data_IF_783978374151
#
_entry.id   IF_783978374151
#
_cell.length_a   1.000
_cell.length_b   1.000
_cell.length_c   1.000
_cell.angle_alpha   90.00
_cell.angle_beta   90.00
_cell.angle_gamma   90.00
#
_symmetry.space_group_name_H-M   'P 1'
#
loop_
_entity.id
_entity.type
_entity.pdbx_description
1 polymer ?
#
# COMPACT_ATOMS: atom_id res chain seq x y z
N UNK A 1 17.43 21.69 -8.45
CA UNK A 1 17.09 22.04 -9.87
C UNK A 1 16.80 20.39 -9.98
N UNK A 2 15.95 19.74 -9.86
CA UNK A 2 15.37 18.38 -9.64
C UNK A 2 15.37 18.26 -11.23
N UNK A 3 16.32 17.08 -11.42
CA UNK A 3 16.50 16.66 -13.15
C UNK A 3 15.15 16.35 -14.01
N UNK A 4 14.34 17.27 -14.84
CA UNK A 4 13.25 16.67 -15.68
C UNK A 4 13.25 15.25 -16.02
N UNK A 5 14.57 14.70 -16.33
CA UNK A 5 14.92 12.96 -16.38
C UNK A 5 14.57 12.12 -15.01
N UNK A 6 14.07 12.66 -14.13
CA UNK A 6 14.38 11.68 -12.46
C UNK A 6 12.84 11.28 -12.41
N UNK A 7 12.37 13.19 -12.75
CA UNK A 7 10.44 13.23 -12.83
C UNK A 7 9.79 12.22 -13.76
N UNK A 8 10.29 11.71 -14.56
CA UNK A 8 9.53 11.04 -15.71
C UNK A 8 9.49 9.57 -15.35
N UNK A 9 10.57 9.05 -14.95
CA UNK A 9 11.13 7.99 -14.34
C UNK A 9 10.35 7.48 -13.23
N UNK A 10 9.90 8.18 -12.43
CA UNK A 10 9.15 8.11 -11.51
C UNK A 10 7.65 8.01 -11.44
N UNK A 11 6.65 8.88 -12.21
CA UNK A 11 5.76 8.22 -12.43
C UNK A 11 5.51 7.28 -13.17
N UNK A 12 6.32 6.82 -14.09
CA UNK A 12 5.60 5.94 -15.21
C UNK A 12 5.97 4.41 -13.66
N UNK A 13 6.97 4.90 -13.33
CA UNK A 13 6.91 3.80 -12.06
C UNK A 13 5.97 3.42 -11.34
N UNK A 14 5.01 4.47 -10.24
CA UNK A 14 3.73 4.41 -9.87
C UNK A 14 2.81 3.57 -10.50
N UNK A 15 2.91 3.82 -11.44
CA UNK A 15 1.93 3.61 -12.22
C UNK A 15 1.96 2.00 -12.78
N UNK A 16 3.30 1.42 -12.58
CA UNK A 16 3.52 0.27 -12.90
C UNK A 16 3.68 -0.65 -11.46
N UNK A 17 4.27 -0.09 -10.58
CA UNK A 17 3.71 -0.77 -9.27
C UNK A 17 2.07 -0.81 -8.83
N UNK A 18 1.08 0.39 -9.16
CA UNK A 18 0.11 0.25 -8.89
C UNK A 18 -1.19 -1.01 -9.74
N UNK A 19 -0.22 -0.54 -10.93
CA UNK A 19 -0.95 -1.46 -12.08
C UNK A 19 -0.48 -3.43 -11.65
N UNK A 20 0.97 -3.41 -11.28
CA UNK A 20 0.95 -4.62 -10.90
C UNK A 20 0.52 -5.56 -8.92
N UNK A 21 0.36 -4.32 -8.37
CA UNK A 21 -0.43 -4.94 -7.28
C UNK A 21 -1.87 -4.63 -7.57
N UNK A 22 -2.66 -4.10 -8.81
CA UNK A 22 -4.05 -4.45 -9.15
C UNK A 22 -4.06 -6.05 -9.77
N UNK A 23 -3.26 -6.08 -10.52
CA UNK A 23 -3.03 -7.37 -11.69
C UNK A 23 -2.62 -8.71 -10.64
N UNK A 24 -2.17 -8.44 -9.74
CA UNK A 24 -1.65 -9.45 -8.87
C UNK A 24 -2.76 -9.59 -7.69
N UNK A 25 -3.07 -8.75 -7.22
CA UNK A 25 -5.52 -8.71 -6.36
C UNK A 25 -5.88 -9.37 -7.61
N UNK A 26 -6.24 -9.25 -8.95
CA UNK A 26 -6.54 -10.10 -9.65
C UNK A 26 -6.42 -11.48 -9.80
N UNK A 27 -5.18 -12.23 -10.01
CA UNK A 27 -4.91 -13.36 -9.69
C UNK A 27 -4.98 -14.32 -8.95
N UNK A 28 -5.16 -13.11 -7.26
CA UNK A 28 -5.35 -14.39 -5.92
C UNK A 28 -7.10 -14.41 -6.04
N UNK A 29 -7.62 -13.03 -6.71
CA UNK A 29 -9.39 -12.82 -6.68
C UNK A 29 -9.36 -14.55 -7.40
N UNK A 30 -9.02 -15.04 -8.31
CA UNK A 30 -9.12 -16.10 -9.32
C UNK A 30 -8.77 -17.68 -8.85
N UNK A 31 -8.21 -17.76 -7.38
CA UNK A 31 -7.41 -18.54 -6.68
C UNK A 31 -9.16 -18.81 -6.06
N UNK A 32 -9.17 -20.64 -6.15
CA UNK A 32 -9.73 -21.52 -4.74
C UNK A 32 -9.87 -21.47 -3.71
N UNK A 33 -8.48 -20.98 -3.32
CA UNK A 33 -7.95 -20.96 -2.04
C UNK A 33 -7.71 -19.34 -1.31
N UNK A 34 -8.16 -18.17 -2.08
CA UNK A 34 -8.56 -17.32 -2.18
C UNK A 34 -8.30 -16.48 -0.44
N UNK A 35 -7.38 -15.58 -0.06
CA UNK A 35 -7.44 -14.83 1.07
C UNK A 35 -8.03 -13.42 1.04
N UNK A 36 -8.19 -12.69 -0.19
CA UNK A 36 -8.61 -12.22 -0.38
C UNK A 36 -9.61 -12.06 -2.07
N UNK A 37 -10.59 -11.44 -1.76
CA UNK A 37 -11.72 -11.25 -3.04
C UNK A 37 -11.65 -10.10 -3.00
N UNK A 38 -11.40 -9.51 -4.63
CA UNK A 38 -11.48 -8.32 -5.18
C UNK A 38 -12.09 -8.36 -6.70
N UNK A 39 -12.99 -8.69 -6.60
CA UNK A 39 -13.78 -8.62 -7.59
C UNK A 39 -13.58 -7.40 -9.18
N UNK A 40 -13.06 -6.38 -8.15
CA UNK A 40 -13.15 -5.53 -9.20
C UNK A 40 -11.57 -5.63 -10.16
N UNK A 41 -10.35 -5.95 -9.38
CA UNK A 41 -9.09 -6.35 -9.83
C UNK A 41 -8.95 -6.23 -10.80
N UNK A 42 -9.53 -7.28 -11.60
CA UNK A 42 -9.36 -7.48 -13.35
C UNK A 42 -9.80 -6.46 -13.81
N UNK A 43 -11.01 -6.18 -14.18
CA UNK A 43 -11.42 -5.08 -15.07
C UNK A 43 -10.72 -3.78 -14.58
N UNK A 44 -9.78 -3.30 -13.65
CA UNK A 44 -9.18 -2.40 -13.40
C UNK A 44 -7.49 -2.42 -14.31
N UNK A 45 -7.02 -4.03 -13.58
CA UNK A 45 -6.04 -3.71 -14.43
C UNK A 45 -5.84 -4.43 -15.84
N UNK A 46 -7.02 -4.74 -16.60
CA UNK A 46 -7.18 -4.86 -18.01
C UNK A 46 -7.14 -3.59 -18.86
N UNK A 47 -7.70 -2.78 -18.28
CA UNK A 47 -8.14 -1.35 -18.90
C UNK A 47 -6.65 -0.24 -18.83
N UNK A 48 -6.01 -0.62 -17.52
CA UNK A 48 -5.07 0.30 -17.87
C UNK A 48 -3.81 0.24 -18.65
N UNK A 49 -3.31 -0.89 -18.69
CA UNK A 49 -2.24 -1.31 -19.35
C UNK A 49 -2.26 -2.66 -20.22
N UNK A 50 -3.13 -2.67 -21.01
CA UNK A 50 -3.33 -3.64 -21.66
C UNK A 50 -2.34 -4.21 -22.09
N UNK A 51 -1.17 -3.83 -22.59
CA UNK A 51 -0.05 -3.98 -23.11
C UNK A 51 0.97 -4.58 -22.45
N UNK A 52 1.10 -4.72 -21.17
CA UNK A 52 1.79 -4.95 -19.92
C UNK A 52 1.00 -6.20 -20.08
N UNK A 53 -0.30 -6.95 -19.73
CA UNK A 53 -0.97 -7.66 -19.26
C UNK A 53 -0.31 -9.08 -19.77
N UNK A 54 0.21 -9.45 -20.99
CA UNK A 54 1.12 -10.61 -21.61
C UNK A 54 2.05 -10.73 -20.97
N UNK A 55 3.34 -9.60 -20.69
CA UNK A 55 4.72 -9.27 -19.73
C UNK A 55 3.73 -9.69 -18.12
N UNK A 56 3.37 -9.48 -18.07
CA UNK A 56 3.06 -9.63 -16.45
C UNK A 56 2.06 -11.62 -16.30
N UNK A 57 1.67 -11.73 -17.32
CA UNK A 57 1.20 -13.43 -17.30
C UNK A 57 2.19 -14.19 -17.31
N UNK A 58 3.52 -13.97 -17.88
CA UNK A 58 4.72 -14.44 -18.36
C UNK A 58 5.34 -13.94 -16.84
N UNK A 59 5.55 -13.72 -16.45
CA UNK A 59 5.97 -13.00 -15.25
C UNK A 59 5.67 -13.71 -13.90
N UNK A 60 4.16 -14.04 -13.85
CA UNK A 60 3.53 -14.54 -12.84
C UNK A 60 4.01 -16.42 -13.07
N UNK A 61 3.84 -16.83 -14.61
CA UNK A 61 4.15 -18.22 -14.71
C UNK A 61 5.35 -18.38 -14.41
N UNK A 62 6.48 -17.69 -14.30
CA UNK A 62 7.83 -17.94 -13.88
C UNK A 62 8.37 -17.78 -12.57
N UNK A 63 7.40 -17.10 -11.91
CA UNK A 63 7.44 -17.31 -10.07
C UNK A 63 6.43 -18.22 -9.60
N UNK A 64 6.85 -19.16 -8.36
CA UNK A 64 5.81 -19.58 -7.28
C UNK A 64 4.86 -18.44 -6.95
N UNK A 65 3.48 -18.66 -7.20
CA UNK A 65 2.50 -17.93 -6.37
C UNK A 65 3.20 -16.22 -6.14
N UNK A 66 3.16 -15.57 -7.27
CA UNK A 66 4.25 -14.19 -6.73
C UNK A 66 2.86 -13.25 -6.18
N UNK A 67 1.52 -13.40 -6.21
CA UNK A 67 0.48 -12.69 -5.69
C UNK A 67 0.65 -13.13 -3.86
N UNK A 68 0.99 -13.63 -3.61
CA UNK A 68 1.50 -14.02 -1.90
C UNK A 68 1.35 -12.81 -1.16
N UNK A 69 2.91 -12.41 -1.27
CA UNK A 69 2.74 -11.27 -0.21
C UNK A 69 1.96 -9.93 -0.53
N UNK A 70 1.71 -9.48 -1.46
CA UNK A 70 0.50 -8.67 -1.87
C UNK A 70 -0.81 -9.24 -1.58
N UNK A 71 -0.96 -10.51 -1.81
CA UNK A 71 -2.38 -10.71 -0.82
C UNK A 71 -2.25 -10.71 0.86
N UNK A 72 -1.29 -11.51 1.38
CA UNK A 72 -1.06 -11.20 2.59
C UNK A 72 -0.78 -9.96 3.42
N UNK A 73 -0.18 -9.16 2.77
CA UNK A 73 -0.22 -7.68 2.82
C UNK A 73 -1.36 -7.20 2.68
N UNK A 74 -2.26 -6.92 1.51
CA UNK A 74 -3.73 -6.98 1.99
C UNK A 74 -4.59 -7.32 2.88
N UNK A 75 -4.26 -9.04 3.07
CA UNK A 75 -5.36 -9.09 3.98
C UNK A 75 -4.90 -8.84 5.33
N UNK A 76 -3.53 -8.27 5.74
CA UNK A 76 -3.52 -7.97 7.03
C UNK A 76 -4.15 -6.71 7.36
N UNK A 77 -3.92 -5.49 6.56
CA UNK A 77 -4.75 -3.83 6.33
C UNK A 77 -6.19 -4.16 6.49
N UNK A 78 -6.82 -5.22 5.30
CA UNK A 78 -8.25 -5.61 5.25
C UNK A 78 -8.77 -5.66 6.69
N UNK A 79 -8.11 -6.78 7.39
CA UNK A 79 -8.11 -7.13 9.29
C UNK A 79 -8.05 -6.49 10.24
N UNK A 80 -6.81 -5.61 10.03
CA UNK A 80 -6.92 -3.78 10.87
C UNK A 80 -8.13 -3.52 10.70
N UNK A 81 -8.31 -3.27 9.62
CA UNK A 81 -9.49 -1.99 9.06
C UNK A 81 -10.82 -2.78 10.08
N UNK A 82 -11.10 -3.73 9.80
CA UNK A 82 -11.86 -4.62 10.25
C UNK A 82 -12.62 -4.78 11.52
N UNK A 83 -11.07 -4.79 12.36
CA UNK A 83 -10.78 -5.05 13.93
C UNK A 83 -10.50 -4.09 14.49
N UNK A 84 -10.60 -2.42 13.64
CA UNK A 84 -10.22 -1.16 14.46
C UNK A 84 -11.14 -1.17 15.39
N UNK A 85 -11.15 -0.22 16.23
CA UNK A 85 -11.61 0.33 17.43
C UNK A 85 -13.40 0.69 16.60
N UNK A 86 -14.48 0.24 17.27
CA UNK A 86 -15.91 0.69 17.00
C UNK A 86 -16.09 2.24 16.98
N UNK A 87 -15.63 3.04 17.44
CA UNK A 87 -15.26 4.20 17.79
C UNK A 87 -14.73 4.85 16.31
N UNK A 88 -14.26 4.06 15.92
CA UNK A 88 -13.19 4.96 14.30
C UNK A 88 -14.41 5.05 13.12
N UNK A 89 -14.74 6.01 12.75
CA UNK A 89 -15.76 6.38 11.79
C UNK A 89 -14.82 7.05 10.58
N UNK A 90 -13.29 7.42 10.86
CA UNK A 90 -12.67 7.89 9.71
C UNK A 90 -11.93 7.28 9.51
N UNK A 91 -11.27 7.14 8.26
CA UNK A 91 -10.41 6.52 7.54
C UNK A 91 -9.92 6.81 6.69
N UNK A 92 -8.08 6.79 6.49
CA UNK A 92 -7.55 7.69 5.98
C UNK A 92 -6.29 6.24 5.11
N UNK A 93 -6.76 6.38 3.98
CA UNK A 93 -5.95 5.81 2.74
C UNK A 93 -5.29 5.85 2.24
N UNK A 94 -3.70 5.61 2.19
CA UNK A 94 -2.34 6.72 1.40
C UNK A 94 -2.21 5.37 0.73
N UNK A 95 -1.63 6.37 -0.28
CA UNK A 95 -1.42 5.37 -1.65
C UNK A 95 -2.39 4.64 -2.48
N UNK A 96 -3.88 5.49 -2.35
CA UNK A 96 -4.85 4.50 -2.22
C UNK A 96 -4.85 4.12 -3.95
N UNK A 97 -4.25 5.02 -4.94
CA UNK A 97 -4.41 4.31 -6.21
C UNK A 97 -5.61 3.57 -6.88
N UNK A 98 -4.95 2.12 -7.74
CA UNK A 98 -6.07 1.65 -7.74
C UNK A 98 -6.72 0.41 -6.74
N UNK A 99 -6.37 1.05 -5.58
CA UNK A 99 -6.97 0.34 -4.13
C UNK A 99 -8.50 0.52 -4.74
N UNK A 100 -9.63 -0.52 -3.85
CA UNK A 100 -10.73 -0.91 -4.39
C UNK A 100 -11.42 -1.02 -2.57
N UNK A 101 -10.74 -0.98 -1.90
CA UNK A 101 -11.47 -1.08 -0.42
C UNK A 101 -12.78 -0.33 0.09
N UNK A 102 -13.10 0.76 -0.67
CA UNK A 102 -14.44 1.86 -0.79
C UNK A 102 -15.43 1.00 -1.54
N UNK A 103 -15.09 0.27 -2.22
CA UNK A 103 -16.37 -0.70 -2.93
C UNK A 103 -16.12 -2.16 -2.64
N UNK A 104 -15.47 -2.61 -2.11
CA UNK A 104 -15.29 -4.10 -1.34
C UNK A 104 -15.23 -4.85 0.24
N UNK A 105 -14.85 -3.63 1.09
CA UNK A 105 -14.71 -3.89 2.42
C UNK A 105 -15.71 -3.38 3.26
N UNK A 106 -16.63 -4.28 3.44
CA UNK A 106 -17.98 -3.67 4.46
C UNK A 106 -17.46 -3.02 5.58
N UNK A 107 -16.79 -3.70 6.48
CA UNK A 107 -16.28 -2.27 7.40
C UNK A 107 -16.25 -1.41 7.16
N UNK A 108 -16.24 -1.00 6.20
CA UNK A 108 -16.11 0.65 5.75
C UNK A 108 -17.48 1.57 5.77
N UNK A 109 -19.13 0.84 5.92
CA UNK A 109 -20.24 1.27 5.37
C UNK A 109 -20.51 2.30 6.71
N UNK A 110 -19.82 2.67 7.43
CA UNK A 110 -20.11 3.61 8.61
C UNK A 110 -19.06 4.37 8.51
N UNK A 111 -18.39 4.62 7.44
CA UNK A 111 -17.22 5.31 7.65
C UNK A 111 -16.82 6.40 6.85
N UNK A 112 -16.31 7.77 7.09
CA UNK A 112 -16.19 8.87 6.22
C UNK A 112 -14.54 8.29 6.10
N UNK A 113 -14.55 7.73 4.28
CA UNK A 113 -13.19 7.31 3.77
C UNK A 113 -12.36 8.42 3.15
N UNK A 114 -10.96 8.71 3.59
CA UNK A 114 -10.26 9.47 2.56
C UNK A 114 -9.23 8.69 1.79
N UNK A 115 -9.41 8.46 0.47
CA UNK A 115 -8.21 7.90 -0.50
C UNK A 115 -7.59 9.12 -1.17
N UNK A 116 -5.90 9.15 -0.47
CA UNK A 116 -4.72 10.04 -0.52
C UNK A 116 -4.08 9.04 -1.42
N UNK A 117 -3.62 9.84 -2.74
CA UNK A 117 -2.96 9.55 -3.62
C UNK A 117 -2.04 10.47 -4.36
N UNK A 118 -0.85 10.68 -5.03
CA UNK A 118 -0.76 11.90 -5.89
C UNK A 118 -1.18 11.51 -7.12
N UNK A 119 -1.63 10.41 -7.70
CA UNK A 119 -1.54 10.20 -9.29
C UNK A 119 -2.63 10.18 -9.51
N UNK A 120 -3.57 11.52 -10.26
CA UNK A 120 -4.54 11.93 -10.56
C UNK A 120 -5.55 10.91 -11.28
N UNK A 121 -4.71 10.54 -12.31
CA UNK A 121 -4.55 9.57 -13.48
C UNK A 121 -5.08 8.12 -12.93
N UNK A 122 -4.88 7.46 -12.10
CA UNK A 122 -5.28 6.20 -11.48
C UNK A 122 -6.72 6.46 -10.60
N UNK A 123 -7.06 7.76 -10.27
CA UNK A 123 -8.15 7.67 -9.98
C UNK A 123 -9.29 7.77 -10.63
N UNK A 124 -8.94 8.81 -11.81
CA UNK A 124 -10.07 9.23 -13.03
C UNK A 124 -10.07 7.74 -13.76
N UNK A 125 -8.89 7.16 -13.94
CA UNK A 125 -9.57 5.72 -13.90
C UNK A 125 -10.17 4.54 -13.21
N UNK A 126 -9.83 4.35 -11.89
CA UNK A 126 -10.16 3.68 -10.75
C UNK A 126 -11.99 4.11 -11.44
N UNK A 127 -12.47 5.28 -10.93
CA UNK A 127 -13.93 6.19 -11.06
C UNK A 127 -14.69 5.56 -12.41
N UNK A 128 -14.05 5.56 -13.46
CA UNK A 128 -14.77 5.78 -14.77
C UNK A 128 -14.80 3.66 -14.62
N UNK A 129 -13.89 3.00 -14.35
CA UNK A 129 -14.07 1.26 -14.84
C UNK A 129 -15.28 1.16 -13.57
N UNK A 130 -14.84 1.88 -12.62
CA UNK A 130 -16.36 1.25 -11.39
C UNK A 130 -16.95 2.05 -11.56
N UNK A 131 -17.71 2.68 -12.13
CA UNK A 131 -19.30 3.07 -12.91
C UNK A 131 -19.75 2.94 -13.75
N UNK A 132 -18.65 2.40 -14.77
CA UNK A 132 -19.18 1.46 -15.66
C UNK A 132 -19.75 -0.21 -15.10
N UNK A 133 -18.82 -0.19 -14.19
CA UNK A 133 -18.99 -1.39 -13.62
C UNK A 133 -20.72 -1.47 -12.58
N UNK A 134 -20.85 -0.42 -12.32
CA UNK A 134 -21.94 -0.03 -11.39
C UNK A 134 -21.59 -0.58 -10.15
N UNK A 135 -20.36 -0.78 -9.84
CA UNK A 135 -19.85 -1.00 -8.49
C UNK A 135 -20.40 -0.10 -7.32
N UNK A 136 -21.09 -0.92 -5.94
CA UNK A 136 -21.62 0.17 -5.20
C UNK A 136 -20.17 0.77 -4.00
N UNK A 137 -20.28 2.45 -3.97
CA UNK A 137 -19.53 2.50 -2.98
C UNK A 137 -20.10 2.46 -1.76
N UNK A 138 -19.34 1.72 -0.93
CA UNK A 138 -19.98 1.24 0.73
C UNK A 138 -19.57 2.53 1.69
N UNK A 139 -18.90 3.04 1.28
CA UNK A 139 -18.57 4.29 2.41
C UNK A 139 -20.04 5.27 2.76
N UNK A 140 -20.20 5.68 3.89
CA UNK A 140 -21.34 7.03 4.18
C UNK A 140 -20.89 7.91 3.26
N UNK A 141 -19.51 8.49 3.50
CA UNK A 141 -18.59 9.64 3.01
C UNK A 141 -17.15 8.95 2.14
N UNK A 142 -17.08 9.45 0.85
CA UNK A 142 -15.78 9.03 0.41
C UNK A 142 -15.31 10.28 -0.64
N UNK A 143 -14.28 10.48 0.18
CA UNK A 143 -13.10 11.58 -0.67
C UNK A 143 -11.95 11.48 -1.52
N UNK A 144 -11.81 11.58 -2.39
CA UNK A 144 -10.48 11.47 -3.06
C UNK A 144 -9.77 12.43 -3.04
N UNK A 145 -8.58 12.74 -2.22
CA UNK A 145 -7.55 13.59 -2.16
C UNK A 145 -6.44 13.44 -2.82
N UNK A 146 -6.22 14.20 -3.86
CA UNK A 146 -4.94 14.24 -5.08
C UNK A 146 -3.71 14.81 -4.22
N UNK A 147 -2.73 14.60 -3.69
CA UNK A 147 -1.39 15.19 -2.59
C UNK A 147 -0.60 13.98 -3.02
N UNK A 148 0.49 15.16 -3.06
CA UNK A 148 1.82 14.29 -2.54
C UNK A 148 2.22 14.39 -0.99
N UNK A 149 2.43 13.52 -0.72
CA UNK A 149 2.94 13.32 0.98
C UNK A 149 4.39 14.05 1.47
N UNK A 150 4.93 14.26 0.11
CA UNK A 150 6.19 14.79 0.08
C UNK A 150 5.69 16.65 0.09
N UNK A 151 4.68 16.97 -0.60
CA UNK A 151 4.40 18.52 -0.19
C UNK A 151 3.83 18.82 0.90
N UNK A 152 4.23 20.16 1.28
CA UNK A 152 3.77 20.69 2.71
C UNK A 152 2.32 21.08 2.80
N UNK A 153 1.61 20.67 2.23
CA UNK A 153 0.08 21.42 1.98
C UNK A 153 -1.29 19.58 1.71
N UNK A 154 -0.15 18.63 1.37
CA UNK A 154 -1.22 17.60 1.79
C UNK A 154 -2.22 17.55 2.82
N UNK A 155 -2.18 17.46 4.06
CA UNK A 155 -2.90 18.24 5.55
C UNK A 155 -3.86 19.05 5.27
N UNK A 156 -3.47 20.30 4.71
CA UNK A 156 -4.55 21.13 4.17
C UNK A 156 -5.23 20.78 2.98
N UNK A 157 -4.88 20.39 2.19
CA UNK A 157 -6.33 19.36 0.96
C UNK A 157 -6.88 18.26 1.71
N UNK A 158 -6.21 17.00 3.09
CA UNK A 158 -7.09 16.17 3.21
C UNK A 158 -8.41 17.09 4.37
N UNK A 159 -7.83 18.68 5.13
CA UNK A 159 -8.39 19.29 5.82
C UNK A 159 -9.80 19.74 5.12
N UNK A 160 -9.66 19.82 3.64
CA UNK A 160 -10.51 20.81 3.16
C UNK A 160 -11.38 19.61 2.30
N UNK A 161 -10.99 18.50 2.27
CA UNK A 161 -11.32 17.44 1.99
C UNK A 161 -12.74 16.85 3.27
N UNK A 162 -12.79 17.83 4.44
CA UNK A 162 -13.57 17.80 5.41
C UNK A 162 -13.30 16.60 6.24
N UNK A 163 -11.97 16.35 6.47
CA UNK A 163 -10.89 15.57 7.36
C UNK A 163 -11.14 16.49 8.84
N UNK A 164 -11.63 15.76 10.05
CA UNK A 164 -11.78 15.91 11.17
C UNK A 164 -10.49 15.63 12.44
N UNK A 165 -9.86 16.55 12.79
CA UNK A 165 -8.50 16.04 13.65
C UNK A 165 -8.81 15.62 14.97
N UNK A 166 -10.37 15.88 15.16
CA UNK A 166 -11.04 16.29 16.64
C UNK A 166 -11.78 14.62 17.00
N UNK A 167 -11.56 13.99 15.72
CA UNK A 167 -12.30 12.31 16.06
C UNK A 167 -10.81 11.47 15.95
N UNK A 168 -10.85 10.33 16.58
CA UNK A 168 -10.41 9.06 16.18
C UNK A 168 -10.52 8.99 14.71
N UNK A 169 -8.89 8.50 14.37
CA UNK A 169 -8.66 8.23 12.63
C UNK A 169 -8.22 6.94 13.32
N UNK A 170 -8.66 6.06 11.74
CA UNK A 170 -7.34 4.78 11.22
C UNK A 170 -6.77 5.42 9.97
N UNK A 171 -5.71 5.22 9.80
CA UNK A 171 -4.50 5.62 8.87
C UNK A 171 -4.00 3.97 8.16
N UNK A 172 -4.30 4.08 7.19
CA UNK A 172 -3.41 3.15 6.32
C UNK A 172 -2.30 3.34 5.39
N UNK A 173 -1.10 2.73 6.06
CA UNK A 173 0.15 3.59 5.62
C UNK A 173 0.46 1.97 4.35
N UNK A 174 -0.71 1.50 3.51
CA UNK A 174 -0.22 0.46 2.58
C UNK A 174 0.88 0.80 1.84
N UNK A 175 2.40 0.18 1.93
CA UNK A 175 3.05 0.62 0.40
C UNK A 175 3.41 1.84 0.69
N UNK A 176 4.08 2.53 1.98
CA UNK A 176 3.79 3.89 1.79
C UNK A 176 5.26 4.31 2.17
N UNK A 177 5.61 3.70 3.10
CA UNK A 177 7.01 4.02 3.93
C UNK A 177 8.42 3.53 3.44
N UNK A 178 8.61 2.41 2.79
CA UNK A 178 9.38 1.91 1.93
C UNK A 178 9.52 2.91 0.62
N UNK A 179 8.62 3.83 -0.03
CA UNK A 179 9.04 4.81 -1.31
C UNK A 179 9.50 5.72 -0.70
N UNK A 180 9.25 6.78 0.59
CA UNK A 180 10.20 7.78 1.31
C UNK A 180 11.22 7.81 1.77
N UNK A 181 11.81 8.79 1.55
CA UNK A 181 13.32 9.19 2.26
C UNK A 181 13.23 9.08 4.12
N UNK A 182 14.13 8.57 4.93
CA UNK A 182 14.10 8.50 6.21
C UNK A 182 13.26 10.19 6.87
N UNK A 183 14.03 11.43 6.41
CA UNK A 183 12.90 12.26 7.02
C UNK A 183 11.57 12.88 6.31
N UNK A 184 11.41 12.45 5.27
CA UNK A 184 9.62 12.44 4.99
C UNK A 184 8.80 11.56 5.56
N UNK A 185 9.39 10.15 5.95
CA UNK A 185 8.50 9.41 6.82
C UNK A 185 8.26 9.88 7.88
N UNK A 186 9.36 10.76 8.40
CA UNK A 186 9.65 11.30 10.05
C UNK A 186 8.38 12.29 10.14
N UNK A 187 8.21 12.75 8.79
CA UNK A 187 7.42 14.59 8.61
C UNK A 187 6.06 14.17 8.77
N UNK A 188 6.05 12.79 7.63
CA UNK A 188 4.36 12.56 7.52
C UNK A 188 4.09 11.56 8.71
N UNK A 189 4.64 11.01 9.83
CA UNK A 189 4.41 10.18 11.10
C UNK A 189 3.94 11.39 12.20
N UNK A 190 4.49 12.42 11.76
CA UNK A 190 4.81 13.79 12.67
C UNK A 190 3.41 14.38 12.68
N UNK A 191 3.67 15.05 11.19
CA UNK A 191 2.04 14.97 10.89
C UNK A 191 0.28 14.16 11.04
N UNK A 192 0.74 13.25 10.94
CA UNK A 192 0.03 11.81 11.50
C UNK A 192 -0.88 12.07 12.72
N UNK A 193 0.73 12.49 13.59
CA UNK A 193 0.42 12.22 15.06
C UNK A 193 -0.76 13.77 15.42
N UNK A 194 -0.05 14.73 14.70
CA UNK A 194 -0.78 15.84 14.71
C UNK A 194 -2.28 16.07 14.56
N UNK A 195 -2.93 15.32 13.69
CA UNK A 195 -3.75 14.96 13.06
C UNK A 195 -4.64 14.40 13.71
N UNK A 196 -4.19 13.50 14.65
CA UNK A 196 -4.82 12.26 15.25
C UNK A 196 -5.50 12.51 16.78
N UNK A 197 -7.11 12.70 16.86
CA UNK A 197 -7.26 12.32 18.39
C UNK A 197 -6.78 11.46 18.85
N UNK A 198 -7.00 10.93 20.33
CA UNK A 198 -6.71 9.93 21.12
C UNK A 198 -7.62 8.77 20.97
N UNK A 199 -7.19 7.78 20.57
CA UNK A 199 -8.09 6.52 19.87
C UNK A 199 -7.89 6.23 18.75
N UNK A 200 -7.12 7.03 18.09
CA UNK A 200 -6.42 7.06 16.15
C UNK A 200 -5.80 5.66 16.70
N UNK A 201 -5.78 4.90 15.07
CA UNK A 201 -4.95 3.51 15.24
C UNK A 201 -4.03 4.13 13.65
N UNK A 202 -2.92 3.43 13.72
CA UNK A 202 -2.53 3.20 12.04
C UNK A 202 -1.85 1.47 12.08
N UNK A 203 -2.08 1.60 10.79
CA UNK A 203 -1.35 0.11 9.92
C UNK A 203 -0.58 0.96 9.09
N UNK A 204 1.09 0.39 9.06
CA UNK A 204 2.09 0.62 8.10
C UNK A 204 2.50 -0.59 7.80
N UNK A 205 3.28 -0.92 6.49
CA UNK A 205 4.11 -1.85 6.31
C UNK A 205 5.55 -1.43 6.00
N UNK A 206 6.50 -2.34 6.18
CA UNK A 206 8.13 -1.55 5.84
C UNK A 206 9.43 -3.28 5.43
N UNK A 207 9.69 -2.65 5.05
CA UNK A 207 10.65 -4.19 4.08
C UNK A 207 11.85 -3.70 4.53
N UNK A 208 12.47 -4.81 4.92
CA UNK A 208 14.27 -4.72 5.36
C UNK A 208 15.20 -3.82 4.55
N UNK A 209 16.29 -4.06 5.56
CA UNK A 209 17.32 -2.72 4.81
C UNK A 209 17.61 -3.62 3.13
N UNK A 210 17.62 -4.62 2.99
CA UNK A 210 18.22 -5.60 1.65
C UNK A 210 17.23 -4.89 0.43
N UNK A 211 15.82 -4.68 1.06
CA UNK A 211 15.36 -3.64 -0.33
C UNK A 211 15.82 -2.65 -0.57
N UNK A 212 16.16 -1.54 0.16
CA UNK A 212 17.19 -0.27 0.19
C UNK A 212 18.53 -0.36 -1.40
N UNK A 213 19.09 -1.77 -1.08
CA UNK A 213 20.27 -2.10 -1.16
C UNK A 213 20.25 -3.09 -2.83
N UNK A 214 18.81 -2.71 -3.35
CA UNK A 214 18.61 -3.34 -5.09
C UNK A 214 18.22 -5.02 -4.50
N UNK A 215 18.67 -5.26 -3.17
CA UNK A 215 18.87 -6.84 -3.23
C UNK A 215 18.08 -7.79 -3.14
N UNK A 216 16.69 -7.60 -3.89
CA UNK A 216 15.68 -8.90 -3.99
C UNK A 216 15.49 -9.22 -5.81
N UNK A 217 15.77 -10.54 -6.18
CA UNK A 217 15.83 -10.84 -7.56
C UNK A 217 14.26 -10.44 -7.88
N UNK A 218 13.28 -11.19 -7.04
CA UNK A 218 12.04 -10.32 -8.04
C UNK A 218 11.84 -8.76 -8.53
N UNK A 219 12.78 -7.83 -8.15
CA UNK A 219 12.89 -6.28 -8.20
C UNK A 219 13.88 -6.31 -10.02
N UNK A 220 14.64 -7.17 -9.82
CA UNK A 220 15.85 -7.17 -10.62
C UNK A 220 14.89 -8.13 -12.29
N UNK A 221 13.39 -8.57 -11.72
CA UNK A 221 12.65 -8.84 -12.99
C UNK A 221 11.84 -7.62 -13.13
N UNK A 222 11.25 -7.27 -12.33
CA UNK A 222 10.42 -5.57 -12.42
C UNK A 222 11.17 -4.88 -13.60
N UNK A 223 12.38 -4.34 -13.31
CA UNK A 223 13.36 -4.00 -14.37
C UNK A 223 13.08 -4.36 -15.32
N UNK A 224 13.46 -5.71 -15.59
CA UNK A 224 13.24 -6.24 -16.99
C UNK A 224 11.79 -6.25 -17.95
N UNK A 225 10.60 -6.23 -16.88
CA UNK A 225 9.78 -6.16 -17.78
C UNK A 225 9.11 -4.21 -17.91
N UNK A 226 9.98 -3.68 -16.86
CA UNK A 226 9.05 -2.47 -16.58
C UNK A 226 10.06 -1.77 -17.87
N UNK A 227 11.42 -2.33 -18.23
CA UNK A 227 11.67 -1.58 -19.00
C UNK A 227 12.60 -0.25 -18.79
N UNK A 228 12.63 -0.12 -17.23
CA UNK A 228 13.71 0.62 -16.80
C UNK A 228 14.76 0.38 -15.58
N UNK A 229 15.76 0.84 -14.99
CA UNK A 229 16.42 0.72 -13.96
C UNK A 229 15.83 0.81 -12.74
N UNK A 230 14.73 0.74 -12.40
CA UNK A 230 13.99 1.26 -11.35
C UNK A 230 14.28 0.12 -9.94
N UNK A 231 14.42 -0.84 -9.93
CA UNK A 231 14.54 -1.76 -8.75
C UNK A 231 15.96 -1.69 -7.79
N UNK A 232 16.93 -0.94 -8.33
CA UNK A 232 17.85 -0.52 -7.47
C UNK A 232 17.98 1.04 -7.00
N UNK A 233 16.67 1.97 -7.00
CA UNK A 233 16.50 3.06 -7.00
C UNK A 233 15.21 3.33 -6.17
N UNK A 234 13.93 2.29 -5.84
CA UNK A 234 12.98 2.23 -6.06
C UNK A 234 12.56 2.84 -4.55
N UNK A 235 13.39 1.59 -3.59
CA UNK A 235 12.95 1.88 -2.06
C UNK A 235 13.87 2.75 -1.53
N UNK A 236 13.45 4.00 -0.79
CA UNK A 236 14.39 4.98 -0.07
C UNK A 236 14.25 4.55 1.51
N UNK A 237 13.69 3.57 1.70
CA UNK A 237 13.71 3.08 3.61
C UNK A 237 13.65 1.49 3.30
N UNK A 238 14.36 0.72 4.17
CA UNK A 238 14.78 -0.83 4.21
C UNK A 238 15.16 -0.41 5.67
N UNK A 239 14.15 -1.36 6.93
CA UNK A 239 14.47 -1.62 8.49
C UNK A 239 14.53 -3.18 8.40
N UNK A 240 15.28 -3.31 9.26
CA UNK A 240 15.03 -4.76 9.73
C UNK A 240 14.07 -5.23 11.14
N UNK A 241 14.23 -3.65 11.71
CA UNK A 241 13.77 -3.62 12.95
C UNK A 241 12.30 -2.93 12.92
N UNK A 242 11.60 -2.95 12.45
CA UNK A 242 9.92 -2.32 12.14
C UNK A 242 9.88 -1.17 13.24
N UNK A 243 9.51 -1.87 14.65
CA UNK A 243 9.32 -1.33 16.29
C UNK A 243 10.18 0.08 16.22
N UNK A 244 11.35 -0.33 16.37
CA UNK A 244 12.27 0.39 16.39
C UNK A 244 13.06 1.34 15.18
N UNK A 245 12.96 1.29 14.33
CA UNK A 245 12.44 2.40 12.87
C UNK A 245 11.63 3.57 12.99
N UNK A 246 11.30 3.56 11.84
CA UNK A 246 10.56 4.73 11.17
C UNK A 246 9.48 5.02 12.11
N UNK A 247 8.57 3.82 12.12
CA UNK A 247 7.79 3.80 13.05
C UNK A 247 7.74 4.05 14.95
N UNK A 248 9.39 4.30 15.09
CA UNK A 248 8.88 4.57 16.69
C UNK A 248 9.00 6.64 16.72
N UNK A 249 8.85 7.31 15.45
CA UNK A 249 8.65 8.55 15.69
C UNK A 249 7.44 8.62 16.15
N UNK A 250 6.45 8.02 15.76
CA UNK A 250 4.92 7.88 16.80
C UNK A 250 4.89 7.18 18.20
N UNK A 251 4.99 8.69 18.83
CA UNK A 251 4.73 8.48 20.57
C UNK A 251 2.96 7.56 20.82
N UNK A 252 3.08 6.17 20.02
CA UNK A 252 1.76 5.49 20.01
C UNK A 252 2.65 4.41 20.48
N UNK A 253 1.34 3.36 21.33
CA UNK A 253 1.63 2.08 21.58
C UNK A 253 1.48 1.39 20.57
N UNK A 254 2.99 0.75 20.09
CA UNK A 254 3.28 0.01 18.48
C UNK A 254 3.11 -1.49 19.16
N UNK A 255 2.72 -2.30 18.22
CA UNK A 255 2.96 -3.82 18.01
C UNK A 255 3.65 -4.08 16.20
N UNK A 256 3.90 -5.57 16.66
CA UNK A 256 4.15 -5.90 15.13
C UNK A 256 3.37 -7.03 15.31
N UNK A 257 2.16 -6.75 14.01
CA UNK A 257 1.05 -7.62 13.53
C UNK A 257 1.39 -8.80 13.11
N UNK A 258 2.41 -8.51 12.29
CA UNK A 258 3.26 -9.87 11.25
C UNK A 258 4.32 -9.27 11.05
N UNK A 259 5.48 -10.56 10.79
CA UNK A 259 6.62 -10.56 10.08
C UNK A 259 6.70 -11.60 8.98
N UNK A 260 7.01 -11.31 8.02
CA UNK A 260 7.08 -12.29 6.87
C UNK A 260 8.77 -12.79 6.24
N UNK A 261 9.64 -12.22 7.19
CA UNK A 261 10.91 -13.01 7.57
C UNK A 261 11.47 -14.57 7.68
N UNK A 262 10.22 -15.43 8.52
CA UNK A 262 10.12 -16.72 8.37
C UNK A 262 9.81 -17.75 7.74
N UNK A 263 9.82 -18.32 7.47
CA UNK A 263 8.24 -19.41 6.17
C UNK A 263 7.76 -19.79 7.71
N UNK A 264 6.31 -19.49 7.03
CA UNK A 264 5.15 -19.77 7.97
C UNK A 264 3.44 -19.86 7.54
N UNK A 265 2.52 -19.84 8.17
CA UNK A 265 1.07 -19.69 7.26
C UNK A 265 0.84 -18.34 7.84
N UNK A 266 -0.06 -17.70 7.08
CA UNK A 266 -0.91 -16.48 7.33
C UNK A 266 -2.50 -16.48 6.66
N UNK A 267 -3.58 -16.39 7.22
CA UNK A 267 -4.96 -16.70 6.79
C UNK A 267 -4.75 -18.02 5.66
N UNK A 268 -4.04 -19.20 6.22
CA UNK A 268 -4.05 -20.29 5.47
C UNK A 268 -3.58 -20.48 4.45
N UNK A 269 -2.86 -19.52 4.08
CA UNK A 269 -1.52 -19.38 2.62
C UNK A 269 -0.34 -19.27 3.46
N UNK A 270 0.09 -20.42 2.55
CA UNK A 270 1.33 -20.81 3.17
C UNK A 270 2.45 -19.21 2.56
N UNK A 271 3.84 -19.14 3.37
CA UNK A 271 4.49 -18.42 3.05
C UNK A 271 6.01 -19.22 2.87
N UNK A 272 6.42 -18.72 2.16
CA UNK A 272 8.42 -19.13 2.25
C UNK A 272 8.71 -17.12 2.05
N UNK A 273 9.79 -17.17 2.64
CA UNK A 273 10.55 -15.95 2.72
C UNK A 273 11.08 -14.88 1.66
N UNK A 274 10.82 -14.30 1.00
CA UNK A 274 11.88 -13.63 -0.12
C UNK A 274 13.27 -13.47 0.26
N UNK A 275 14.13 -13.91 -0.81
CA UNK A 275 15.69 -13.95 -0.12
C UNK A 275 16.37 -12.53 -0.81
N UNK A 276 17.36 -11.94 0.42
CA UNK A 276 18.41 -11.07 -0.54
C UNK A 276 18.82 -11.69 -1.57
N UNK A 277 19.34 -10.84 -2.64
CA UNK A 277 20.34 -11.52 -4.16
C UNK A 277 21.81 -11.94 -3.36
N UNK A 278 21.69 -10.83 -2.49
CA UNK A 278 23.44 -10.73 -2.15
C UNK A 278 23.75 -11.74 -0.81
N UNK A 279 23.12 -11.69 0.42
CA UNK A 279 23.11 -12.23 1.56
C UNK A 279 22.53 -13.78 1.63
N UNK A 280 21.89 -13.95 0.60
CA UNK A 280 20.42 -14.93 0.33
C UNK A 280 20.33 -15.64 1.82
N UNK A 281 19.81 -14.41 2.70
CA UNK A 281 19.04 -14.36 3.92
C UNK A 281 17.79 -13.33 3.85
N UNK A 282 16.97 -14.31 4.74
CA UNK A 282 15.55 -13.65 4.48
C UNK A 282 15.25 -12.12 4.72
N UNK A 283 14.85 -11.41 3.68
CA UNK A 283 13.82 -10.27 3.94
C UNK A 283 12.78 -9.95 4.76
N UNK A 284 12.92 -9.17 5.88
CA UNK A 284 12.29 -9.26 6.93
C UNK A 284 10.68 -8.03 5.81
N UNK A 285 9.50 -8.35 6.38
CA UNK A 285 8.43 -7.59 5.76
C UNK A 285 7.21 -7.56 6.82
N UNK A 286 8.03 -6.51 7.49
CA UNK A 286 7.41 -6.38 8.95
C UNK A 286 5.93 -5.33 9.09
N UNK A 287 4.64 -5.48 9.43
CA UNK A 287 3.19 -5.10 9.40
C UNK A 287 3.24 -4.59 10.75
N UNK A 288 3.23 -3.29 11.02
CA UNK A 288 3.24 -2.20 12.18
C UNK A 288 1.79 -1.72 12.65
N UNK A 289 1.35 -1.98 13.81
CA UNK A 289 0.01 -1.63 14.21
C UNK A 289 0.29 -1.02 15.48
N UNK A 290 -0.02 0.66 15.19
CA UNK A 290 -0.06 1.59 16.45
C UNK A 290 -1.32 2.13 17.00
N UNK A 291 -1.71 2.45 18.20
CA UNK A 291 -2.74 3.44 18.99
C UNK A 291 -2.24 4.50 19.56
N UNK A 292 -2.74 5.75 19.26
CA UNK A 292 -2.55 6.57 19.96
C UNK A 292 -3.10 6.48 21.19
N UNK A 293 -2.49 7.19 22.22
CA UNK A 293 -3.20 6.93 24.01
C UNK A 293 -3.86 8.33 24.05
#
# INVERSE_FOLDING_TARGET
MTNHADKVHSEDFVQFMSFSSVFLRSVEHDREDRIVSDPFAEPLARQIAPQLAPRMNKWTESLPQPENYFSIRTRYLDEAIAQRNGSICQVVLFRAGLGTRAYRLDPLRSCHVFEVDQNFALFEHKVRVLDALSAPLLPEQHDIVVADVNDFNWEEKLLSAGFDSTIPTFWGLEGQTMYLERPSNVALLKTIDILSAPGSEVWGDVGGHALQEGGVAAFKQVDELSQAELGTHLFRLGEDDALHGVFSELPWELELQADLEQPGTHFGRAWEPILSVTAKAPVPFSFVHGVKQ
#
